data_IF_420685482356
#
_entry.id   IF_420685482356
#
_cell.length_a   1.000
_cell.length_b   1.000
_cell.length_c   1.000
_cell.angle_alpha   90.00
_cell.angle_beta   90.00
_cell.angle_gamma   90.00
#
_symmetry.space_group_name_H-M   'P 1'
#
loop_
_entity.id
_entity.type
_entity.pdbx_description
1 polymer ?
#
# COMPACT_ATOMS: atom_id res chain seq x y z
N UNK A 1 -50.99 -14.35 20.15
CA UNK A 1 -50.51 -15.61 20.04
C UNK A 1 -49.51 -15.49 18.84
N UNK A 2 -48.77 -16.26 19.12
CA UNK A 2 -47.31 -16.53 18.11
C UNK A 2 -46.59 -16.22 17.89
N UNK A 3 -45.29 -15.25 18.70
CA UNK A 3 -43.80 -15.65 18.54
C UNK A 3 -43.14 -15.64 17.15
N UNK A 4 -42.42 -15.03 16.61
CA UNK A 4 -40.59 -15.32 16.32
C UNK A 4 -40.03 -13.96 16.40
N UNK A 5 -38.66 -13.59 16.73
CA UNK A 5 -37.44 -14.15 17.07
C UNK A 5 -37.43 -13.43 17.68
N UNK A 6 -36.41 -13.59 19.65
CA UNK A 6 -35.05 -13.04 19.82
C UNK A 6 -34.22 -12.12 18.96
N UNK A 7 -33.92 -10.80 19.02
CA UNK A 7 -32.82 -10.16 18.78
C UNK A 7 -32.45 -9.81 20.03
N UNK A 8 -30.88 -11.04 20.11
CA UNK A 8 -30.28 -10.64 21.05
C UNK A 8 -29.16 -9.49 20.96
N UNK A 9 -29.90 -7.82 21.50
CA UNK A 9 -29.23 -7.10 21.70
C UNK A 9 -28.00 -7.13 22.32
N UNK A 10 -26.65 -7.36 21.79
CA UNK A 10 -25.47 -7.30 22.39
C UNK A 10 -24.83 -6.22 22.15
N UNK A 11 -24.68 -5.98 23.56
CA UNK A 11 -24.01 -4.33 23.68
C UNK A 11 -22.51 -4.17 22.55
N UNK A 12 -22.50 -3.08 21.90
CA UNK A 12 -21.38 -2.86 20.75
C UNK A 12 -20.28 -3.85 21.01
N UNK A 13 -19.92 -3.94 22.11
CA UNK A 13 -18.42 -4.29 22.96
C UNK A 13 -18.26 -5.53 22.53
N UNK A 14 -19.73 -6.07 22.68
CA UNK A 14 -19.69 -7.87 22.86
C UNK A 14 -19.88 -8.17 21.74
N UNK A 15 -20.57 -8.00 20.45
CA UNK A 15 -21.53 -7.93 19.50
C UNK A 15 -19.37 -7.68 18.91
N UNK A 16 -18.51 -7.10 18.93
CA UNK A 16 -17.28 -6.79 18.02
C UNK A 16 -16.40 -7.60 19.10
N UNK A 17 -16.24 -8.13 19.86
CA UNK A 17 -15.56 -8.95 20.65
C UNK A 17 -16.17 -10.68 19.87
N UNK A 18 -17.31 -10.88 20.16
CA UNK A 18 -17.54 -12.13 19.06
C UNK A 18 -17.42 -12.45 17.82
N UNK A 19 -17.35 -10.86 17.37
CA UNK A 19 -17.10 -11.04 15.59
C UNK A 19 -15.92 -11.13 15.37
N UNK A 20 -15.23 -10.45 15.86
CA UNK A 20 -13.48 -10.05 15.85
C UNK A 20 -13.15 -12.25 16.33
N UNK A 21 -13.64 -12.37 17.28
CA UNK A 21 -12.89 -13.35 17.18
C UNK A 21 -13.42 -15.34 16.25
N UNK A 22 -14.65 -14.71 15.97
CA UNK A 22 -15.18 -15.49 14.69
C UNK A 22 -14.16 -14.96 13.25
N UNK A 23 -14.16 -13.85 12.95
CA UNK A 23 -13.23 -13.58 12.01
C UNK A 23 -11.55 -14.64 11.81
N UNK A 24 -11.12 -14.09 13.00
CA UNK A 24 -9.94 -14.21 13.31
C UNK A 24 -9.65 -16.23 13.19
N UNK A 25 -10.84 -16.97 14.13
CA UNK A 25 -10.73 -17.99 14.00
C UNK A 25 -10.89 -18.83 12.63
N UNK A 26 -11.32 -18.23 11.84
CA UNK A 26 -12.50 -18.59 10.68
C UNK A 26 -11.01 -18.20 9.48
N UNK A 27 -10.61 -17.33 9.40
CA UNK A 27 -9.33 -16.90 8.19
C UNK A 27 -8.39 -17.56 9.05
N UNK A 28 -7.80 -17.81 10.18
CA UNK A 28 -6.76 -18.87 10.32
C UNK A 28 -7.12 -20.24 10.13
N UNK A 29 -8.12 -20.44 10.37
CA UNK A 29 -8.40 -22.22 9.98
C UNK A 29 -8.39 -21.80 8.37
N UNK A 30 -8.86 -21.17 7.40
CA UNK A 30 -9.22 -20.78 5.63
C UNK A 30 -7.41 -21.06 5.60
N UNK A 31 -6.81 -20.60 6.20
CA UNK A 31 -5.17 -19.95 5.77
C UNK A 31 -4.48 -21.78 5.94
N UNK A 32 -4.50 -22.33 7.12
CA UNK A 32 -4.11 -23.29 7.63
C UNK A 32 -4.47 -24.56 6.70
N UNK A 33 -5.40 -24.94 6.60
CA UNK A 33 -6.48 -26.07 6.04
C UNK A 33 -6.08 -25.50 4.09
N UNK A 34 -6.21 -24.45 4.02
CA UNK A 34 -5.38 -24.71 2.41
C UNK A 34 -4.12 -24.67 2.18
N UNK A 35 -2.82 -24.49 3.42
CA UNK A 35 -1.44 -24.82 3.18
C UNK A 35 -1.82 -26.11 3.35
N UNK A 36 -2.10 -26.80 4.33
CA UNK A 36 -2.59 -28.38 4.16
C UNK A 36 -2.75 -29.32 3.31
N UNK A 37 -3.49 -28.62 2.31
CA UNK A 37 -3.82 -29.51 1.53
C UNK A 37 -3.59 -29.19 0.29
N UNK A 38 -2.50 -28.61 -0.07
CA UNK A 38 -2.12 -27.55 -1.01
C UNK A 38 -0.84 -29.00 -1.03
N UNK A 39 -0.23 -29.11 -2.56
CA UNK A 39 1.05 -29.93 -3.20
C UNK A 39 2.01 -29.35 -3.26
N UNK A 40 1.69 -27.75 -3.13
CA UNK A 40 2.92 -26.78 -2.96
C UNK A 40 2.44 -25.99 -1.76
N UNK A 41 3.11 -26.24 -0.69
CA UNK A 41 3.09 -25.48 0.30
C UNK A 41 3.47 -24.49 0.53
N UNK A 42 4.57 -23.95 0.26
CA UNK A 42 4.98 -22.23 -0.26
C UNK A 42 4.07 -21.30 -1.33
N UNK A 43 3.58 -22.18 -2.46
CA UNK A 43 2.90 -21.40 -3.05
C UNK A 43 1.51 -21.25 -2.26
N UNK A 44 0.74 -22.06 -1.60
CA UNK A 44 -0.14 -22.36 -1.23
C UNK A 44 0.02 -20.88 0.19
N UNK A 45 0.86 -20.74 0.93
CA UNK A 45 0.94 -20.24 2.10
C UNK A 45 1.08 -18.75 1.55
N UNK A 46 1.90 -18.15 0.37
CA UNK A 46 1.85 -16.66 -0.07
C UNK A 46 0.36 -16.59 -0.65
N UNK A 47 -0.07 -17.37 -1.44
CA UNK A 47 -1.51 -17.06 -2.20
C UNK A 47 -2.22 -16.82 -0.78
N UNK A 48 -2.47 -17.44 0.13
CA UNK A 48 -3.69 -17.17 1.12
C UNK A 48 -3.15 -16.08 2.18
N UNK A 49 -1.61 -16.00 2.45
CA UNK A 49 -1.55 -14.51 3.29
C UNK A 49 -2.07 -13.42 2.27
N UNK A 50 -1.54 -13.06 0.76
CA UNK A 50 -1.90 -12.19 0.03
C UNK A 50 -3.37 -11.94 0.10
N UNK A 51 -4.02 -13.20 -0.43
CA UNK A 51 -5.81 -12.92 -0.25
C UNK A 51 -6.59 -12.74 0.84
N UNK A 52 -6.36 -13.41 1.95
CA UNK A 52 -7.01 -13.16 3.37
C UNK A 52 -6.28 -12.11 4.52
N UNK A 53 -4.90 -11.48 4.27
CA UNK A 53 -4.45 -11.01 4.77
C UNK A 53 -4.27 -9.66 4.14
N UNK A 54 -3.25 -9.91 3.23
CA UNK A 54 -2.19 -8.62 2.53
C UNK A 54 -3.54 -7.69 1.77
N UNK A 55 -4.04 -7.93 0.98
CA UNK A 55 -5.34 -7.41 0.34
C UNK A 55 -6.61 -8.41 0.22
N UNK A 56 -6.60 -8.48 1.37
CA UNK A 56 -8.79 -9.06 2.09
C UNK A 56 -9.70 -8.07 1.00
N UNK A 57 -10.06 -8.60 -0.16
CA UNK A 57 -11.31 -7.71 -0.92
C UNK A 57 -12.36 -7.23 0.09
N UNK A 58 -12.67 -7.96 1.47
CA UNK A 58 -13.62 -7.23 1.71
C UNK A 58 -13.44 -6.16 2.91
N UNK A 59 -12.09 -5.65 2.99
CA UNK A 59 -12.10 -4.38 3.93
C UNK A 59 -11.64 -3.09 2.85
N UNK A 60 -12.62 -2.64 2.86
CA UNK A 60 -12.29 -1.24 1.85
C UNK A 60 -10.75 -0.55 1.76
N UNK A 61 -9.62 -0.63 1.37
CA UNK A 61 -8.53 -0.24 2.25
C UNK A 61 -8.45 1.41 0.87
N UNK A 62 -8.76 1.55 0.39
CA UNK A 62 -8.85 3.01 0.12
C UNK A 62 -10.32 3.96 0.29
N UNK A 63 -10.96 3.49 1.39
CA UNK A 63 -12.07 4.03 1.77
C UNK A 63 -11.49 5.15 2.92
N UNK A 64 -11.95 6.61 2.67
CA UNK A 64 -11.75 7.36 3.35
C UNK A 64 -12.13 7.38 4.89
N UNK A 65 -13.64 7.01 4.46
CA UNK A 65 -14.89 6.75 6.10
C UNK A 65 -14.15 5.43 6.73
N UNK A 66 -13.70 4.42 6.29
CA UNK A 66 -12.81 3.39 6.57
C UNK A 66 -11.72 3.49 7.56
N UNK A 67 -10.74 4.57 6.74
CA UNK A 67 -9.79 4.92 6.94
C UNK A 67 -9.53 5.37 8.43
N UNK A 68 -10.49 6.91 8.45
CA UNK A 68 -11.07 7.60 9.24
C UNK A 68 -11.57 6.77 11.01
N UNK A 69 -12.31 5.95 10.60
CA UNK A 69 -12.44 4.49 11.22
C UNK A 69 -11.42 4.31 11.91
N UNK A 70 -10.93 3.15 11.64
CA UNK A 70 -9.97 2.54 11.78
C UNK A 70 -8.50 3.64 12.81
N UNK A 71 -8.23 4.72 11.88
CA UNK A 71 -7.35 5.25 12.62
C UNK A 71 -7.33 5.56 14.10
N UNK A 72 -9.24 6.32 14.14
CA UNK A 72 -9.40 6.81 15.34
C UNK A 72 -9.71 5.46 16.38
N UNK A 73 -10.21 4.64 15.99
CA UNK A 73 -10.10 3.07 16.71
C UNK A 73 -8.94 2.86 17.30
N UNK A 74 -7.68 2.88 16.21
CA UNK A 74 -6.25 2.89 16.59
C UNK A 74 -5.75 3.15 18.07
N UNK A 75 -6.47 4.70 17.31
CA UNK A 75 -5.60 6.12 18.36
C UNK A 75 -6.60 5.62 19.91
N UNK A 76 -7.53 5.61 19.98
CA UNK A 76 -8.05 5.59 21.36
C UNK A 76 -7.69 4.22 21.82
N UNK A 77 -7.50 2.82 20.88
CA UNK A 77 -6.77 1.80 21.67
C UNK A 77 -5.26 1.57 22.70
N UNK A 78 -4.61 2.93 21.71
CA UNK A 78 -3.78 3.26 22.78
C UNK A 78 -3.37 3.55 23.70
N UNK A 79 -4.62 4.94 23.69
CA UNK A 79 -4.57 5.98 25.09
C UNK A 79 -5.53 5.67 25.96
N UNK A 80 -6.44 4.82 25.43
CA UNK A 80 -8.30 3.87 26.55
C UNK A 80 -8.36 2.95 25.40
N UNK A 81 -7.54 1.76 25.78
CA UNK A 81 -7.68 0.54 25.10
C UNK A 81 -9.56 -0.10 25.64
N UNK A 82 -10.31 0.56 26.84
CA UNK A 82 -11.46 0.16 27.57
C UNK A 82 -12.43 0.49 26.81
N UNK A 83 -12.28 1.78 26.45
CA UNK A 83 -13.51 2.61 26.39
C UNK A 83 -13.28 3.19 24.35
N UNK A 84 -12.23 2.58 24.04
CA UNK A 84 -11.55 2.96 22.41
C UNK A 84 -12.96 2.42 21.28
N UNK A 85 -13.84 1.32 21.65
CA UNK A 85 -15.05 1.21 20.35
C UNK A 85 -15.64 2.54 21.07
N UNK A 86 -16.25 2.61 22.33
CA UNK A 86 -17.65 3.99 22.22
C UNK A 86 -17.03 4.91 22.17
N UNK A 87 -16.06 4.89 22.13
CA UNK A 87 -15.01 6.58 21.79
C UNK A 87 -15.13 6.80 20.17
N UNK A 88 -15.01 5.70 19.86
CA UNK A 88 -14.70 5.84 18.04
C UNK A 88 -16.17 5.88 17.51
N UNK A 89 -17.37 5.15 18.34
CA UNK A 89 -18.35 4.96 17.26
C UNK A 89 -19.29 6.40 18.01
N UNK A 90 -18.77 7.15 18.59
CA UNK A 90 -19.23 8.20 19.14
C UNK A 90 -19.03 9.58 17.93
N UNK A 91 -17.97 9.16 17.22
CA UNK A 91 -17.46 10.04 16.33
C UNK A 91 -18.15 9.77 15.07
N UNK A 92 -18.91 8.82 15.01
CA UNK A 92 -19.34 8.37 13.17
C UNK A 92 -20.03 9.53 12.89
N UNK A 93 -20.84 10.59 13.40
CA UNK A 93 -21.64 11.19 12.23
C UNK A 93 -20.70 12.43 11.69
N UNK A 94 -19.15 12.18 12.78
CA UNK A 94 -18.52 13.24 12.35
C UNK A 94 -17.40 12.86 11.31
N UNK A 95 -17.31 11.26 10.92
CA UNK A 95 -16.76 10.72 10.05
C UNK A 95 -17.69 10.78 8.81
N UNK A 96 -18.91 10.57 8.99
CA UNK A 96 -20.14 10.99 7.78
C UNK A 96 -20.05 11.99 7.10
N UNK A 97 -20.06 13.02 7.54
CA UNK A 97 -20.42 14.63 7.22
C UNK A 97 -18.85 14.88 6.44
N UNK A 98 -17.49 14.46 6.97
CA UNK A 98 -15.93 14.58 6.55
C UNK A 98 -15.88 13.58 4.83
N UNK A 99 -16.15 12.40 5.27
CA UNK A 99 -16.21 11.60 4.09
C UNK A 99 -17.24 12.39 2.93
N UNK A 100 -18.48 12.79 3.35
CA UNK A 100 -19.40 13.26 2.51
C UNK A 100 -18.75 14.65 1.73
N UNK A 101 -18.51 15.70 2.28
CA UNK A 101 -17.24 17.05 1.81
C UNK A 101 -16.78 16.02 0.76
N UNK A 102 -15.93 15.03 0.93
CA UNK A 102 -14.81 14.71 0.43
C UNK A 102 -15.22 14.12 -1.04
N UNK A 103 -16.51 13.56 -0.87
CA UNK A 103 -16.92 12.90 -2.14
C UNK A 103 -17.88 14.13 -2.88
N UNK A 104 -18.16 15.12 -2.77
CA UNK A 104 -18.68 16.16 -2.83
C UNK A 104 -17.41 17.32 -3.90
N UNK A 105 -16.81 17.38 -3.15
CA UNK A 105 -15.26 17.66 -3.86
C UNK A 105 -14.64 16.91 -4.72
N UNK A 106 -14.90 15.62 -4.85
CA UNK A 106 -14.10 14.44 -5.77
C UNK A 106 -15.38 14.69 -7.23
N UNK A 107 -16.11 14.86 -6.58
CA UNK A 107 -17.39 14.62 -7.80
C UNK A 107 -17.09 16.31 -8.63
N UNK A 108 -16.80 17.51 -8.24
CA UNK A 108 -16.53 18.73 -8.77
C UNK A 108 -15.16 18.49 -9.14
N UNK A 109 -14.40 18.02 -9.00
CA UNK A 109 -12.71 17.76 -9.35
C UNK A 109 -13.31 16.82 -10.96
N UNK A 110 -14.07 15.82 -10.68
CA UNK A 110 -14.73 14.69 -11.75
C UNK A 110 -15.06 15.40 -12.95
N UNK A 111 -16.00 16.35 -13.32
CA UNK A 111 -17.20 16.75 -14.09
C UNK A 111 -16.34 18.32 -14.45
N UNK A 112 -15.28 18.77 -13.63
CA UNK A 112 -14.95 20.22 -14.29
C UNK A 112 -13.43 19.94 -15.82
N UNK A 113 -13.20 18.44 -15.72
CA UNK A 113 -12.48 17.90 -16.94
C UNK A 113 -11.13 18.83 -16.25
N UNK A 114 -10.78 19.10 -15.71
CA UNK A 114 -9.40 19.62 -15.12
C UNK A 114 -7.94 18.95 -14.62
N UNK A 115 -7.19 19.44 -14.78
CA UNK A 115 -5.62 18.96 -14.34
C UNK A 115 -5.56 18.76 -12.81
N UNK A 116 -6.61 18.96 -12.45
CA UNK A 116 -6.93 18.74 -10.66
C UNK A 116 -6.58 17.62 -10.11
N UNK A 117 -6.48 16.94 -10.49
CA UNK A 117 -6.61 15.19 -10.29
C UNK A 117 -5.63 15.22 -8.88
N UNK A 118 -4.69 15.97 -8.88
CA UNK A 118 -3.63 16.34 -7.49
C UNK A 118 -4.28 17.17 -6.55
N UNK A 119 -5.24 17.00 -6.68
CA UNK A 119 -6.64 17.92 -5.59
C UNK A 119 -7.36 16.75 -4.98
N UNK A 120 -7.26 15.66 -5.24
CA UNK A 120 -8.36 14.51 -4.68
C UNK A 120 -7.77 14.23 -3.45
N UNK A 121 -8.42 13.07 -2.62
CA UNK A 121 -7.72 13.23 -1.68
C UNK A 121 -6.66 11.64 -1.79
N UNK A 122 -5.50 12.43 -0.69
CA UNK A 122 -4.49 10.91 -0.89
C UNK A 122 -4.50 9.31 -1.38
N UNK A 123 -6.05 8.98 -0.43
CA UNK A 123 -6.44 7.49 -0.61
C UNK A 123 -6.96 7.04 -2.14
N UNK A 124 -7.65 8.43 -2.40
CA UNK A 124 -7.97 7.99 -4.06
C UNK A 124 -6.69 8.03 -5.01
N UNK A 125 -5.99 9.08 -4.67
CA UNK A 125 -4.82 9.20 -5.88
C UNK A 125 -3.87 8.04 -5.75
N UNK A 126 -3.86 7.03 -3.80
CA UNK A 126 -3.30 6.08 -4.06
C UNK A 126 -4.48 4.61 -4.74
N UNK A 127 -5.21 4.87 -4.60
CA UNK A 127 -6.18 4.11 -5.25
C UNK A 127 -5.98 3.91 -6.71
N UNK A 128 -6.49 4.75 -7.60
CA UNK A 128 -5.91 4.97 -9.17
C UNK A 128 -4.29 4.58 -9.43
N UNK A 129 -3.19 4.69 -8.05
CA UNK A 129 -2.19 4.08 -9.07
C UNK A 129 -2.10 2.33 -8.95
N UNK A 130 -2.50 2.04 -7.25
CA UNK A 130 -1.95 0.70 -7.51
C UNK A 130 -3.36 0.08 -7.54
N UNK A 131 -4.18 -0.08 -7.63
CA UNK A 131 -5.67 -0.89 -7.71
C UNK A 131 -6.15 -0.69 -9.18
N UNK A 132 -5.90 0.00 -9.93
CA UNK A 132 -6.94 0.17 -11.43
C UNK A 132 -8.28 0.46 -10.84
N UNK A 133 -8.61 0.91 -9.59
CA UNK A 133 -10.15 1.18 -9.15
C UNK A 133 -10.43 2.84 -9.95
N UNK A 134 -11.48 2.99 -10.36
CA UNK A 134 -12.04 4.11 -11.50
C UNK A 134 -12.66 5.25 -9.75
N UNK A 135 -12.47 6.47 -10.09
CA UNK A 135 -13.33 7.22 -8.97
C UNK A 135 -14.39 7.04 -8.76
N UNK A 136 -15.25 6.64 -9.93
CA UNK A 136 -16.57 6.14 -9.59
C UNK A 136 -17.04 4.99 -8.67
N UNK A 137 -15.75 4.13 -8.65
CA UNK A 137 -15.71 3.15 -7.93
C UNK A 137 -15.42 3.06 -6.26
N UNK A 138 -14.66 4.29 -6.38
CA UNK A 138 -14.21 4.85 -4.76
C UNK A 138 -15.70 5.85 -4.30
N UNK A 139 -16.09 6.59 -5.02
CA UNK A 139 -17.37 7.34 -4.72
C UNK A 139 -18.42 6.15 -4.14
N UNK A 140 -18.50 4.62 -5.08
CA UNK A 140 -19.77 4.20 -4.78
C UNK A 140 -19.52 3.39 -3.46
N UNK A 141 -18.23 3.02 -3.43
CA UNK A 141 -17.86 2.32 -2.54
C UNK A 141 -17.83 3.43 -1.06
N UNK A 142 -17.74 4.66 -0.99
CA UNK A 142 -18.05 5.48 0.41
C UNK A 142 -19.44 5.70 0.74
N UNK A 143 -20.61 5.77 -0.39
CA UNK A 143 -22.25 5.92 -0.64
C UNK A 143 -22.34 4.70 -0.28
N UNK A 144 -21.42 3.48 -0.22
CA UNK A 144 -22.11 1.71 0.12
C UNK A 144 -21.49 1.87 1.70
N UNK A 145 -20.70 2.52 2.57
CA UNK A 145 -20.20 2.66 3.73
C UNK A 145 -21.08 3.41 4.46
N UNK A 146 -21.23 4.98 4.28
CA UNK A 146 -22.12 5.81 4.81
C UNK A 146 -23.69 5.36 5.07
N UNK A 147 -24.22 4.29 4.07
CA UNK A 147 -25.16 3.79 4.30
C UNK A 147 -25.46 2.28 5.09
N UNK A 148 -24.10 2.02 5.93
CA UNK A 148 -23.98 0.75 6.57
C UNK A 148 -24.68 1.38 7.83
N UNK A 149 -25.50 -0.24 8.52
CA UNK A 149 -26.00 0.58 10.35
C UNK A 149 -24.35 0.21 11.13
N UNK A 150 -24.51 0.51 12.25
CA UNK A 150 -23.83 0.80 13.27
C UNK A 150 -23.27 -0.62 13.32
N UNK A 151 -24.33 -1.71 13.19
CA UNK A 151 -23.76 -2.88 13.53
C UNK A 151 -22.67 -3.53 12.36
N UNK A 152 -23.29 -2.93 11.31
CA UNK A 152 -22.51 -3.62 9.84
C UNK A 152 -20.84 -2.92 10.03
N UNK A 153 -20.60 -1.16 10.62
CA UNK A 153 -19.60 -0.69 10.32
C UNK A 153 -18.66 -1.61 11.54
N UNK A 154 -19.53 -1.92 13.21
CA UNK A 154 -18.78 -3.15 14.23
C UNK A 154 -18.45 -4.16 13.05
N UNK A 155 -18.80 -4.89 12.50
CA UNK A 155 -18.64 -5.96 11.77
C UNK A 155 -17.52 -5.83 11.12
N UNK A 156 -17.57 -4.64 10.58
CA UNK A 156 -16.28 -4.68 9.33
C UNK A 156 -14.93 -3.89 10.24
N UNK A 157 -15.19 -3.04 11.49
CA UNK A 157 -13.92 -2.63 11.97
C UNK A 157 -13.44 -4.46 12.90
N UNK A 158 -14.05 -5.10 13.34
CA UNK A 158 -13.94 -6.55 13.92
C UNK A 158 -13.19 -7.46 12.95
N UNK A 159 -13.56 -7.33 11.90
CA UNK A 159 -13.30 -8.04 10.60
C UNK A 159 -11.66 -7.48 10.11
N UNK A 160 -11.13 -5.89 10.25
CA UNK A 160 -9.82 -5.59 10.02
C UNK A 160 -9.30 -5.85 11.17
N UNK A 161 -9.28 -5.75 12.41
CA UNK A 161 -8.49 -6.61 13.66
C UNK A 161 -8.31 -7.62 13.30
N UNK A 162 -9.31 -8.56 13.20
CA UNK A 162 -8.41 -9.89 12.75
C UNK A 162 -7.53 -9.83 11.89
N UNK A 163 -8.07 -9.58 10.86
CA UNK A 163 -7.37 -9.60 9.93
C UNK A 163 -6.08 -8.93 9.87
N UNK A 164 -5.58 -8.00 10.82
CA UNK A 164 -4.55 -7.16 10.91
C UNK A 164 -3.56 -8.14 11.92
N UNK A 165 -4.45 -8.63 12.81
CA UNK A 165 -3.43 -9.82 13.84
C UNK A 165 -3.09 -10.66 13.13
N UNK A 166 -3.94 -11.40 12.24
CA UNK A 166 -3.55 -12.94 11.27
C UNK A 166 -2.38 -12.53 10.46
N UNK A 167 -2.24 -10.67 10.11
CA UNK A 167 -1.21 -10.21 8.88
C UNK A 167 -0.03 -10.10 9.85
N UNK A 168 0.11 -10.04 11.43
CA UNK A 168 1.38 -9.92 12.02
C UNK A 168 1.82 -11.20 12.63
N UNK A 169 0.58 -11.83 12.39
CA UNK A 169 1.04 -13.54 13.36
C UNK A 169 1.73 -14.15 11.94
N UNK A 170 1.59 -13.96 10.96
CA UNK A 170 2.06 -15.02 9.88
C UNK A 170 3.38 -14.00 8.82
N UNK A 171 3.14 -12.67 8.70
CA UNK A 171 4.36 -12.36 8.06
C UNK A 171 5.52 -12.75 8.30
N UNK A 172 6.11 -12.75 10.04
CA UNK A 172 7.48 -13.07 10.27
C UNK A 172 7.41 -14.40 9.91
N UNK A 173 6.80 -15.47 9.14
CA UNK A 173 7.05 -16.32 8.78
C UNK A 173 6.72 -16.85 7.34
N UNK A 174 6.68 -15.58 6.60
CA UNK A 174 6.77 -15.54 5.17
C UNK A 174 8.69 -14.72 4.90
N UNK A 175 9.11 -14.10 5.76
CA UNK A 175 10.37 -14.07 5.64
C UNK A 175 11.70 -15.30 5.66
N UNK A 176 11.41 -16.81 5.77
CA UNK A 176 12.05 -17.52 5.24
C UNK A 176 11.63 -18.17 4.17
N UNK A 177 10.49 -18.09 3.79
CA UNK A 177 9.98 -18.49 2.17
C UNK A 177 10.25 -17.00 0.93
N UNK A 178 11.46 -17.03 0.62
CA UNK A 178 12.20 -16.52 -0.76
C UNK A 178 11.30 -17.36 -1.99
N UNK A 179 9.63 -16.72 -2.08
CA UNK A 179 9.01 -16.91 -3.67
C UNK A 179 9.77 -15.93 -4.37
N UNK A 180 10.44 -15.79 -5.00
CA UNK A 180 11.06 -15.32 -6.37
C UNK A 180 9.96 -14.42 -6.49
N UNK A 181 9.92 -13.36 -6.17
CA UNK A 181 8.93 -12.48 -6.06
C UNK A 181 9.21 -11.51 -7.63
N UNK A 182 8.53 -11.71 -8.43
CA UNK A 182 8.63 -10.93 -9.91
C UNK A 182 9.42 -9.07 -9.35
N UNK A 183 10.57 -9.32 -9.79
CA UNK A 183 11.46 -8.22 -10.03
C UNK A 183 12.18 -7.46 -8.49
N UNK A 184 12.80 -8.66 -7.54
CA UNK A 184 12.92 -7.28 -6.79
C UNK A 184 14.10 -6.26 -7.54
N UNK A 185 13.88 -5.52 -8.14
CA UNK A 185 14.73 -4.30 -8.30
C UNK A 185 15.90 -4.18 -7.40
N UNK A 186 17.37 -4.57 -8.34
CA UNK A 186 18.72 -4.88 -7.85
C UNK A 186 18.71 -3.46 -7.34
N UNK A 187 19.37 -3.49 -6.79
CA UNK A 187 20.99 -2.25 -5.73
C UNK A 187 21.10 -1.68 -7.11
N UNK A 188 21.63 -1.70 -8.09
CA UNK A 188 22.14 -0.33 -9.15
C UNK A 188 20.54 -0.30 -9.91
N UNK A 189 19.57 -1.17 -10.09
CA UNK A 189 18.37 -0.39 -10.37
C UNK A 189 17.69 0.32 -9.57
N UNK A 190 18.05 0.43 -8.18
CA UNK A 190 17.35 1.01 -7.06
C UNK A 190 17.85 2.71 -6.86
N UNK A 191 19.49 2.83 -7.14
CA UNK A 191 20.24 3.79 -7.38
C UNK A 191 20.13 4.34 -8.82
N UNK A 192 20.32 3.63 -10.10
CA UNK A 192 19.54 4.27 -11.27
C UNK A 192 18.26 5.02 -10.94
N UNK A 193 17.08 4.39 -10.77
CA UNK A 193 15.74 5.07 -9.94
C UNK A 193 15.93 6.28 -9.43
N UNK A 194 17.20 6.22 -8.16
CA UNK A 194 17.41 7.47 -7.71
C UNK A 194 18.21 8.66 -8.26
N UNK A 195 19.28 7.92 -9.06
CA UNK A 195 19.65 9.23 -9.99
C UNK A 195 18.46 10.10 -10.95
N UNK A 196 17.91 8.99 -11.75
CA UNK A 196 16.75 10.06 -12.42
C UNK A 196 15.95 10.53 -11.33
N UNK A 197 15.01 10.03 -10.66
CA UNK A 197 14.60 10.94 -10.07
C UNK A 197 15.37 12.58 -9.37
N UNK A 198 16.73 12.68 -8.97
CA UNK A 198 17.26 13.08 -9.00
C UNK A 198 17.48 14.19 -9.94
N UNK A 199 17.89 14.13 -10.75
CA UNK A 199 17.82 14.95 -12.03
C UNK A 199 17.02 15.49 -13.21
N UNK A 200 15.34 14.79 -12.90
CA UNK A 200 14.51 15.74 -13.26
C UNK A 200 14.44 16.86 -12.46
N UNK A 201 14.58 16.50 -11.18
CA UNK A 201 14.52 18.12 -9.71
C UNK A 201 15.20 18.73 -9.84
N UNK A 202 16.51 18.48 -11.18
CA UNK A 202 17.36 19.51 -10.76
C UNK A 202 18.61 19.94 -10.28
N UNK A 203 18.74 18.58 -9.51
CA UNK A 203 19.66 17.96 -8.97
C UNK A 203 20.73 17.67 -8.98
N UNK A 204 21.50 18.45 -8.68
CA UNK A 204 23.17 18.21 -9.01
C UNK A 204 23.68 17.28 -8.21
N UNK A 205 23.45 15.83 -8.59
CA UNK A 205 23.91 14.31 -7.95
C UNK A 205 25.74 14.31 -7.79
N UNK A 206 26.08 14.79 -8.54
CA UNK A 206 27.68 14.52 -8.99
C UNK A 206 27.95 15.37 -7.98
N UNK A 207 27.38 16.68 -7.32
CA UNK A 207 28.17 17.84 -6.30
C UNK A 207 27.49 17.37 -4.91
N UNK A 208 26.92 16.62 -4.26
CA UNK A 208 26.09 16.27 -3.05
C UNK A 208 26.31 14.09 -3.44
N UNK A 209 27.04 13.61 -4.10
CA UNK A 209 26.84 12.28 -4.24
C UNK A 209 26.78 11.67 -2.71
N UNK A 210 27.39 12.16 -1.34
CA UNK A 210 27.34 11.67 -0.06
C UNK A 210 25.66 11.92 0.62
N UNK A 211 25.57 13.15 0.04
CA UNK A 211 24.29 13.41 0.77
C UNK A 211 23.02 12.26 -0.10
N UNK A 212 23.17 12.18 -1.11
CA UNK A 212 22.37 11.80 -1.94
C UNK A 212 22.39 10.17 -1.23
N UNK A 213 23.97 9.53 -1.02
CA UNK A 213 24.10 8.47 -0.91
C UNK A 213 23.09 8.53 0.60
N UNK A 214 23.29 8.69 1.32
CA UNK A 214 22.85 8.99 2.86
C UNK A 214 21.49 8.72 3.19
N UNK A 215 21.01 9.54 1.87
CA UNK A 215 19.33 9.74 1.79
C UNK A 215 18.93 8.23 0.97
N UNK A 216 19.48 7.86 0.41
CA UNK A 216 19.19 6.11 -0.20
C UNK A 216 19.41 5.43 0.91
N UNK A 217 20.12 5.80 1.74
CA UNK A 217 20.28 4.31 3.04
C UNK A 217 19.20 4.68 3.89
N UNK A 218 18.60 5.80 4.16
CA UNK A 218 18.04 5.88 5.06
C UNK A 218 16.30 5.59 4.29
N UNK A 219 16.31 5.56 2.97
CA UNK A 219 14.94 5.20 2.35
C UNK A 219 15.10 3.82 2.40
N UNK A 220 16.01 3.33 2.21
CA UNK A 220 15.80 1.51 2.03
C UNK A 220 15.83 1.25 3.08
N UNK A 221 16.38 2.07 4.29
CA UNK A 221 16.66 0.95 5.86
C UNK A 221 18.27 0.00 5.69
N UNK A 222 18.93 0.81 4.81
CA UNK A 222 20.04 -0.13 4.71
C UNK A 222 21.60 1.05 5.80
N UNK A 223 21.65 0.14 6.80
CA UNK A 223 22.76 0.40 7.62
C UNK A 223 24.44 1.06 7.02
N UNK A 224 25.15 2.25 7.78
CA UNK A 224 26.81 2.18 7.03
C UNK A 224 27.47 2.48 8.11
N UNK A 225 28.15 2.08 8.61
CA UNK A 225 29.69 2.82 9.11
C UNK A 225 30.59 3.78 8.38
N UNK A 226 30.49 4.01 7.29
CA UNK A 226 31.10 5.21 6.66
C UNK A 226 30.37 5.48 5.07
N UNK A 227 29.89 6.61 5.02
CA UNK A 227 28.81 6.90 3.68
C UNK A 227 30.07 6.54 2.55
N UNK A 228 30.60 7.19 2.65
CA UNK A 228 32.20 7.17 1.36
C UNK A 228 32.60 5.59 0.68
N UNK A 229 32.48 4.66 1.98
CA UNK A 229 32.51 3.14 2.00
C UNK A 229 31.49 2.36 1.35
N UNK A 230 30.37 2.98 1.60
CA UNK A 230 29.04 2.10 1.02
C UNK A 230 28.89 1.88 -0.58
N UNK A 231 28.29 0.58 -0.50
CA UNK A 231 28.26 0.05 -1.77
C UNK A 231 27.15 1.25 -2.58
N UNK A 232 26.27 1.84 -2.04
CA UNK A 232 25.13 2.76 -2.54
C UNK A 232 26.19 4.01 -3.11
N UNK A 233 26.77 4.71 -2.17
CA UNK A 233 27.56 5.90 -2.47
C UNK A 233 28.53 5.57 -3.73
N UNK A 234 29.30 4.08 -4.02
CA UNK A 234 29.92 3.86 -5.12
C UNK A 234 29.00 3.75 -6.37
N UNK A 235 27.92 3.09 -5.90
CA UNK A 235 26.90 2.98 -7.27
C UNK A 235 26.60 4.10 -7.90
N UNK A 236 26.48 5.35 -6.90
CA UNK A 236 26.17 6.50 -7.04
C UNK A 236 27.12 7.67 -7.85
N UNK A 237 28.69 7.32 -7.75
CA UNK A 237 29.43 7.35 -8.51
C UNK A 237 29.38 7.68 -9.82
N UNK A 238 28.59 6.16 -10.27
CA UNK A 238 28.76 5.71 -11.73
C UNK A 238 27.06 4.81 -12.01
N UNK A 239 26.40 5.22 -12.01
CA UNK A 239 25.25 5.03 -12.10
C UNK A 239 24.58 4.44 -13.20
N UNK A 240 25.44 4.79 -14.03
CA UNK A 240 25.36 3.93 -15.65
C UNK A 240 26.45 3.00 -16.17
N UNK A 241 27.33 2.96 -14.97
CA UNK A 241 28.43 2.16 -15.34
C UNK A 241 27.67 0.31 -14.78
N UNK A 242 27.50 -0.28 -15.94
CA UNK A 242 26.97 -1.57 -15.75
C UNK A 242 28.46 -2.51 -16.53
N UNK A 243 28.33 -3.96 -16.41
CA UNK A 243 29.38 -4.69 -16.94
C UNK A 243 29.31 -4.89 -18.35
N UNK A 244 28.51 -4.37 -19.23
CA UNK A 244 28.49 -4.21 -20.64
C UNK A 244 27.11 -3.28 -21.03
N UNK A 245 27.18 -2.80 -22.47
CA UNK A 245 26.46 -2.00 -22.62
C UNK A 245 25.25 -2.95 -23.20
N UNK A 246 24.59 -3.80 -23.17
CA UNK A 246 24.12 -5.10 -23.06
C UNK A 246 23.26 -4.70 -22.09
N UNK A 247 24.47 -4.68 -20.70
CA UNK A 247 23.24 -4.91 -19.01
C UNK A 247 23.12 -3.53 -19.11
N UNK A 248 23.43 -2.92 -19.87
CA UNK A 248 23.36 -0.98 -19.15
C UNK A 248 21.88 -1.08 -19.81
N UNK A 249 21.59 -1.44 -21.27
CA UNK A 249 19.97 -1.32 -21.97
C UNK A 249 19.27 -1.57 -21.08
N UNK A 250 19.42 -3.26 -21.00
CA UNK A 250 18.54 -4.35 -19.94
C UNK A 250 18.02 -3.45 -18.44
N UNK A 251 19.27 -2.89 -17.63
CA UNK A 251 18.73 -2.12 -16.61
C UNK A 251 17.89 -0.70 -17.22
N UNK A 252 18.40 0.34 -17.89
CA UNK A 252 17.66 1.30 -18.53
C UNK A 252 16.23 1.17 -18.96
N UNK A 253 15.39 -0.06 -19.50
CA UNK A 253 14.41 -0.85 -19.68
C UNK A 253 13.73 -0.60 -18.67
N UNK A 254 14.50 -1.75 -17.87
CA UNK A 254 13.91 -2.47 -16.11
C UNK A 254 13.29 -1.08 -15.56
N UNK A 255 14.29 -0.28 -15.80
CA UNK A 255 13.94 1.02 -15.05
C UNK A 255 12.83 2.25 -15.58
N UNK A 256 12.95 2.62 -17.09
CA UNK A 256 11.96 2.85 -17.91
C UNK A 256 10.80 2.51 -17.83
N UNK A 257 10.61 1.29 -17.71
CA UNK A 257 9.04 0.37 -17.32
C UNK A 257 8.74 1.00 -15.90
N UNK A 258 9.81 0.93 -14.72
CA UNK A 258 9.30 1.48 -13.24
C UNK A 258 8.38 2.84 -13.57
N UNK A 259 9.32 3.68 -14.12
CA UNK A 259 8.88 5.40 -14.14
C UNK A 259 7.62 5.38 -15.32
N UNK A 260 7.31 4.59 -16.48
CA UNK A 260 6.12 4.46 -16.96
C UNK A 260 4.86 4.15 -15.80
N UNK A 261 4.95 3.05 -15.34
CA UNK A 261 3.80 2.63 -14.21
C UNK A 261 3.43 3.71 -13.14
N UNK A 262 4.60 4.61 -12.97
CA UNK A 262 4.19 6.02 -12.40
C UNK A 262 3.68 7.31 -13.02
N UNK A 263 3.87 6.96 -14.28
CA UNK A 263 3.21 8.37 -15.28
C UNK A 263 4.63 9.71 -15.30
N UNK A 264 6.06 8.90 -14.78
CA UNK A 264 6.68 10.45 -14.87
C UNK A 264 7.41 10.81 -16.39
N UNK A 265 7.07 11.37 -17.43
CA UNK A 265 7.49 11.80 -18.64
C UNK A 265 8.62 12.29 -18.55
N UNK A 266 8.57 13.44 -17.91
CA UNK A 266 10.09 14.04 -17.89
C UNK A 266 11.55 13.13 -17.33
N UNK A 267 10.95 11.63 -16.86
CA UNK A 267 12.09 11.42 -16.53
C UNK A 267 12.05 9.93 -17.24
N UNK A 268 10.94 9.28 -17.85
CA UNK A 268 11.21 8.79 -18.68
C UNK A 268 11.77 9.51 -19.98
N UNK A 269 11.89 10.36 -20.31
CA UNK A 269 12.66 11.12 -21.76
C UNK A 269 14.02 11.62 -21.44
N UNK A 270 14.71 11.74 -20.25
CA UNK A 270 16.03 11.55 -19.59
C UNK A 270 16.42 10.28 -19.98
N UNK A 271 15.76 8.98 -19.56
CA UNK A 271 15.95 7.51 -19.76
C UNK A 271 16.05 6.97 -20.95
N UNK A 272 15.38 7.47 -21.97
CA UNK A 272 14.82 7.22 -23.42
C UNK A 272 16.38 7.91 -23.88
N UNK A 273 16.89 9.34 -23.58
CA UNK A 273 17.85 10.03 -24.04
C UNK A 273 19.10 9.13 -23.86
N UNK A 274 19.42 8.24 -22.73
CA UNK A 274 20.42 7.46 -22.47
C UNK A 274 20.39 6.40 -22.93
N UNK A 275 19.04 5.15 -23.10
CA UNK A 275 19.37 4.25 -24.30
C UNK A 275 19.57 4.49 -25.62
N UNK A 276 19.35 5.60 -26.10
CA UNK A 276 19.52 5.60 -27.68
C UNK A 276 21.34 6.56 -27.55
N UNK A 277 21.62 6.59 -26.93
CA UNK A 277 23.17 6.92 -26.36
C UNK A 277 23.33 5.66 -26.27
N UNK A 278 23.11 4.54 -25.71
CA UNK A 278 23.65 3.17 -25.24
C UNK A 278 23.34 2.35 -26.66
N UNK A 279 22.26 2.56 -27.76
CA UNK A 279 22.30 1.67 -28.76
C UNK A 279 23.23 2.11 -29.90
N UNK A 280 23.56 3.45 -29.59
CA UNK A 280 24.76 3.60 -31.08
C UNK A 280 25.90 3.39 -30.48
N UNK A 281 26.01 2.63 -29.19
CA UNK A 281 27.76 2.02 -29.25
C UNK A 281 27.72 0.48 -28.88
N UNK A 282 26.40 -0.10 -29.31
CA UNK A 282 26.14 -1.38 -29.77
C UNK A 282 26.45 -1.50 -31.35
N UNK A 283 26.37 -0.31 -32.05
CA UNK A 283 26.44 -0.42 -33.36
C UNK A 283 27.80 -0.53 -34.37
#
# INVERSE_FOLDING_TARGET
>A
MRYRIMEANHPPKELFLKAYSRFYHSLKKKYLDGIERANNKAYARAYYFQTLFAENKSIPRYSVFFHLLTSIFNHYRKVDESHSLELTLGRLSEMEERTSTIIEQTMIIRTTLSERFYQLNGLYIQALKESHTSILELIATEQRLLKYSEKKILLLLALNEAVHELHEEFSSLEEEIEQPLESKLTRSQQVLIFHYLSQSRGGKQKKNVSKCAAALHDFLGIPYTKITNSDLYKKLLRPLTFSSPKTTLQNLEIVRSFFEDWGLVPVISLIDSDIEKVKKTLK
#
